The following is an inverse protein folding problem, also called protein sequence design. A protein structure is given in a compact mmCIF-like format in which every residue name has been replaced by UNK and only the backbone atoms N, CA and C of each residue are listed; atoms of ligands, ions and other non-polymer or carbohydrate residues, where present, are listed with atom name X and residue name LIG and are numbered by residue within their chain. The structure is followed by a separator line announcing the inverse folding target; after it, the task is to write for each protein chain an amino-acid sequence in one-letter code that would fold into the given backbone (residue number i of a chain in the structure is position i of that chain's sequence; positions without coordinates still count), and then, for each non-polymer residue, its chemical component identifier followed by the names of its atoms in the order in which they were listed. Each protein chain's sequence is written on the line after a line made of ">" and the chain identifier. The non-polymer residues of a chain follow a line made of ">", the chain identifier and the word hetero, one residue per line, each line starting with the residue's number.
data_IF_023551376831
#
_entry.id   IF_023551376831
#
_cell.length_a   1.000
_cell.length_b   1.000
_cell.length_c   1.000
_cell.angle_alpha   90.00
_cell.angle_beta   90.00
_cell.angle_gamma   90.00
#
_symmetry.space_group_name_H-M   'P 1'
#
loop_
_entity.id
_entity.type
_entity.pdbx_description
1 polymer ?
#
# COMPACT_ATOMS: atom_id res chain seq x y z
N UNK A 1 11.46 17.73 10.84
CA UNK A 1 10.30 17.13 11.85
C UNK A 1 10.24 15.69 12.17
N UNK A 2 9.72 15.15 13.40
CA UNK A 2 9.44 13.89 13.58
C UNK A 2 7.55 14.06 13.76
N UNK A 3 7.31 13.00 13.73
CA UNK A 3 5.76 12.73 13.55
C UNK A 3 5.29 13.27 15.10
N UNK A 4 5.54 13.20 15.91
CA UNK A 4 4.89 13.82 17.33
C UNK A 4 5.45 15.50 17.27
N UNK A 5 5.59 16.20 16.47
CA UNK A 5 5.25 17.34 15.77
C UNK A 5 4.03 17.71 14.68
N UNK A 6 3.91 16.78 13.91
CA UNK A 6 2.76 16.68 13.23
C UNK A 6 1.44 16.87 13.47
N UNK A 7 0.70 18.09 12.74
CA UNK A 7 -0.48 18.75 13.33
C UNK A 7 -1.94 17.39 12.85
N UNK A 8 -2.70 17.06 14.09
CA UNK A 8 -3.77 16.18 13.86
C UNK A 8 -4.49 16.37 12.48
N UNK A 9 -4.77 15.72 11.46
CA UNK A 9 -5.82 16.36 10.53
C UNK A 9 -7.29 15.98 10.78
N UNK A 10 -7.80 16.85 10.92
CA UNK A 10 -9.30 16.19 11.36
C UNK A 10 -10.11 16.04 9.33
N UNK A 11 -10.14 14.31 9.22
CA UNK A 11 -10.84 14.14 8.33
C UNK A 11 -12.25 14.53 8.10
N UNK A 12 -12.69 15.00 6.79
CA UNK A 12 -14.14 14.49 6.63
C UNK A 12 -14.35 13.97 5.48
N UNK A 13 -15.67 13.34 5.14
CA UNK A 13 -15.68 12.06 4.63
C UNK A 13 -14.93 10.98 4.66
N UNK A 14 -14.33 10.18 3.38
CA UNK A 14 -13.97 9.15 3.34
C UNK A 14 -12.73 8.92 3.39
N UNK A 15 -12.31 8.26 4.63
CA UNK A 15 -10.33 8.04 4.81
C UNK A 15 -9.71 7.57 3.67
N UNK A 16 -9.99 6.70 3.12
CA UNK A 16 -9.75 6.20 2.10
C UNK A 16 -9.22 6.81 0.78
N UNK A 17 -9.49 7.91 0.62
CA UNK A 17 -10.04 8.91 -0.03
C UNK A 17 -9.36 9.72 0.16
N UNK A 18 -8.92 10.34 1.29
CA UNK A 18 -8.09 11.32 1.77
C UNK A 18 -6.58 10.49 1.88
N UNK A 19 -6.51 9.53 1.99
CA UNK A 19 -4.96 8.70 1.87
C UNK A 19 -4.27 8.61 0.44
N UNK A 20 -5.11 8.51 -0.64
CA UNK A 20 -5.14 8.55 -2.42
C UNK A 20 -4.82 10.30 -2.54
N UNK A 21 -5.39 10.68 -2.18
CA UNK A 21 -5.26 12.27 -2.48
C UNK A 21 -4.37 13.00 -2.18
N UNK A 22 -3.26 12.35 -0.79
CA UNK A 22 -2.43 12.67 -0.28
C UNK A 22 -1.38 12.39 -0.73
N UNK A 23 -1.22 11.15 -0.90
CA UNK A 23 -0.36 10.83 -1.87
C UNK A 23 -0.40 11.00 -3.18
N UNK A 24 -1.04 10.89 -3.93
CA UNK A 24 -1.16 11.67 -5.41
C UNK A 24 0.05 13.19 -5.00
N UNK A 25 -0.56 13.90 -4.21
CA UNK A 25 0.12 15.26 -3.87
C UNK A 25 1.63 14.94 -3.49
N UNK A 26 2.07 14.05 -2.65
CA UNK A 26 3.04 13.14 -2.34
C UNK A 26 3.89 13.27 -3.74
N UNK A 27 3.70 12.22 -4.30
CA UNK A 27 3.59 11.71 -6.06
C UNK A 27 4.26 12.68 -6.55
N UNK A 28 3.55 13.75 -6.71
CA UNK A 28 4.17 14.75 -7.81
C UNK A 28 5.23 15.74 -7.28
N UNK A 29 5.23 15.21 -6.10
CA UNK A 29 6.70 16.44 -5.66
C UNK A 29 8.01 15.27 -5.57
N UNK A 30 7.96 14.11 -5.73
CA UNK A 30 9.22 13.14 -5.20
C UNK A 30 9.27 12.81 -6.68
N UNK A 31 8.53 13.14 -8.17
CA UNK A 31 8.51 12.66 -9.60
C UNK A 31 9.60 13.84 -9.53
N UNK A 32 9.90 15.19 -9.74
CA UNK A 32 10.93 15.51 -10.08
C UNK A 32 12.22 15.57 -8.96
N UNK A 33 12.15 14.81 -7.87
CA UNK A 33 13.76 14.66 -7.88
C UNK A 33 14.73 13.17 -8.19
N UNK A 34 13.21 12.07 -8.30
CA UNK A 34 13.92 11.18 -8.61
C UNK A 34 14.17 11.30 -10.54
N UNK A 35 13.47 12.34 -11.11
CA UNK A 35 13.49 12.43 -12.61
C UNK A 35 15.11 13.13 -12.57
N UNK A 36 15.64 13.93 -11.65
CA UNK A 36 16.93 14.47 -11.43
C UNK A 36 18.16 13.84 -11.17
N UNK A 37 17.87 12.57 -10.37
CA UNK A 37 18.29 11.55 -9.96
C UNK A 37 18.49 10.80 -10.94
N UNK A 38 18.07 10.67 -12.65
CA UNK A 38 18.66 9.73 -13.61
C UNK A 38 17.91 8.40 -13.14
N UNK A 39 16.83 8.31 -12.11
CA UNK A 39 16.80 6.63 -11.43
C UNK A 39 15.06 6.55 -12.34
N UNK A 40 14.12 7.64 -12.18
CA UNK A 40 12.91 7.44 -12.64
C UNK A 40 13.35 6.65 -14.29
N UNK A 41 12.39 5.26 -14.35
CA UNK A 41 12.15 4.53 -15.11
C UNK A 41 11.62 4.79 -16.16
N UNK A 42 10.23 5.40 -15.70
CA UNK A 42 9.12 6.19 -17.20
C UNK A 42 8.47 7.47 -16.05
N UNK A 43 8.05 8.41 -16.89
CA UNK A 43 7.20 9.33 -16.75
C UNK A 43 5.69 9.00 -16.21
N UNK A 44 5.24 7.84 -16.71
CA UNK A 44 3.89 7.68 -17.18
C UNK A 44 2.94 7.51 -15.78
N UNK A 45 1.97 8.13 -15.23
CA UNK A 45 0.80 7.86 -14.25
C UNK A 45 -0.29 7.51 -14.75
N UNK A 46 -0.97 6.78 -14.65
CA UNK A 46 -0.54 5.38 -14.26
C UNK A 46 0.06 4.84 -15.80
N UNK A 47 1.73 3.65 -14.78
CA UNK A 47 2.57 3.43 -15.35
C UNK A 47 1.88 2.14 -16.60
N UNK A 48 2.71 1.74 -18.04
CA UNK A 48 2.10 0.99 -18.69
C UNK A 48 2.45 -0.08 -18.38
N UNK A 49 1.89 -1.38 -18.06
CA UNK A 49 1.58 -2.73 -17.39
C UNK A 49 2.39 -3.39 -18.37
N UNK A 50 1.84 -3.14 -20.03
CA UNK A 50 2.74 -4.01 -20.81
C UNK A 50 4.21 -3.62 -21.16
N UNK A 51 4.58 -2.56 -20.63
CA UNK A 51 6.24 -2.47 -20.92
C UNK A 51 6.99 -2.76 -19.78
N UNK A 52 7.85 -3.14 -20.29
CA UNK A 52 9.04 -3.55 -19.19
C UNK A 52 8.85 -2.00 -18.16
N UNK A 53 9.67 -1.40 -18.39
CA UNK A 53 10.00 -0.16 -17.78
C UNK A 53 8.57 -0.30 -16.49
N UNK A 54 7.35 0.15 -16.98
CA UNK A 54 5.99 0.10 -16.22
C UNK A 54 6.13 -1.03 -15.22
N UNK A 55 6.50 -2.21 -15.54
CA UNK A 55 6.35 -3.29 -14.77
C UNK A 55 8.20 -3.26 -13.94
N UNK A 56 8.82 -2.81 -14.19
CA UNK A 56 9.90 -2.78 -13.31
C UNK A 56 9.81 -1.49 -12.50
N UNK A 57 8.56 -0.49 -12.29
CA UNK A 57 8.43 0.60 -11.72
C UNK A 57 7.76 -0.78 -10.65
N UNK A 58 6.65 -1.24 -10.81
CA UNK A 58 5.50 -1.77 -10.50
C UNK A 58 6.52 -2.97 -9.45
N UNK A 59 7.32 -3.32 -9.61
CA UNK A 59 8.20 -4.77 -8.94
C UNK A 59 9.04 -3.33 -7.73
N UNK A 60 9.90 -2.62 -8.53
CA UNK A 60 10.54 -1.63 -7.54
C UNK A 60 9.53 -1.27 -6.01
N UNK A 61 8.25 -0.64 -6.62
CA UNK A 61 7.46 -0.06 -5.14
C UNK A 61 6.95 -1.71 -4.35
N UNK A 62 7.01 -2.91 -5.07
CA UNK A 62 6.49 -4.05 -4.46
C UNK A 62 7.31 -4.26 -3.40
N UNK A 63 9.01 -4.00 -3.68
CA UNK A 63 9.81 -4.29 -2.84
C UNK A 63 9.80 -3.61 -2.08
N UNK A 64 10.05 -2.22 -2.19
CA UNK A 64 9.68 -0.91 -1.08
C UNK A 64 8.35 -1.23 -0.11
N UNK A 65 7.41 -1.82 -0.45
CA UNK A 65 6.50 -2.21 0.81
C UNK A 65 6.52 -3.46 1.55
N UNK A 66 7.94 -3.98 0.93
CA UNK A 66 8.24 -5.22 1.63
C UNK A 66 9.85 -4.84 2.46
N UNK A 67 10.32 -4.14 2.34
CA UNK A 67 11.25 -3.59 3.22
C UNK A 67 11.00 -2.89 4.49
N UNK A 68 9.60 -1.77 3.97
CA UNK A 68 9.21 -1.08 5.45
C UNK A 68 8.18 -2.42 6.33
N UNK A 69 8.13 -3.69 5.51
CA UNK A 69 7.62 -4.52 6.55
C UNK A 69 8.49 -5.13 7.02
N UNK A 70 9.78 -5.63 6.48
CA UNK A 70 10.78 -5.67 7.38
C UNK A 70 11.17 -4.71 8.54
N UNK A 71 11.35 -3.72 8.28
CA UNK A 71 11.39 -2.56 9.35
C UNK A 71 10.55 -2.58 10.33
N UNK A 72 9.49 -2.81 10.02
CA UNK A 72 7.81 -2.95 11.16
C UNK A 72 8.48 -4.43 11.91
N UNK A 73 8.71 -5.15 11.31
CA UNK A 73 9.13 -6.66 11.96
C UNK A 73 10.58 -6.59 12.59
N UNK A 74 11.40 -6.35 12.34
CA UNK A 74 12.42 -6.09 13.13
C UNK A 74 12.10 -5.08 14.34
N UNK A 75 11.34 -3.88 14.43
CA UNK A 75 10.52 -3.32 15.35
C UNK A 75 10.30 -3.93 15.92
N UNK A 76 10.24 -3.58 17.72
CA UNK A 76 9.24 -4.36 18.83
C UNK A 76 8.05 -3.73 18.49
N UNK A 77 6.91 -5.15 18.25
CA UNK A 77 5.48 -4.69 17.68
C UNK A 77 5.03 -3.74 19.22
N UNK A 78 5.53 -3.46 20.18
CA UNK A 78 4.79 -2.71 21.39
C UNK A 78 5.32 -0.96 20.85
N UNK A 79 5.74 -0.84 20.16
CA UNK A 79 6.69 0.64 19.69
C UNK A 79 5.88 1.17 18.77
N UNK A 80 5.67 2.57 19.33
CA UNK A 80 5.10 3.85 18.18
C UNK A 80 5.74 3.59 16.55
N UNK A 81 6.87 2.95 16.65
CA UNK A 81 7.83 2.83 15.82
C UNK A 81 7.40 1.76 14.65
N UNK A 82 7.04 0.76 15.46
CA UNK A 82 6.75 -0.28 14.48
C UNK A 82 5.49 0.12 13.86
N UNK A 83 4.31 0.84 14.64
CA UNK A 83 3.13 1.16 13.15
C UNK A 83 3.60 2.17 12.71
N UNK A 84 4.58 3.44 12.83
CA UNK A 84 5.01 4.31 12.16
C UNK A 84 5.38 3.58 10.40
N UNK A 85 6.48 2.14 10.43
CA UNK A 85 6.79 1.22 9.85
C UNK A 85 5.66 0.72 8.71
N UNK A 86 5.14 0.43 9.30
CA UNK A 86 3.47 -0.29 8.64
C UNK A 86 3.33 0.39 8.06
N UNK A 87 2.81 2.09 8.79
CA UNK A 87 2.17 3.18 7.78
C UNK A 87 3.23 3.78 6.57
N UNK A 88 4.66 3.24 6.87
CA UNK A 88 5.35 3.60 5.57
C UNK A 88 5.21 2.71 4.46
N UNK A 89 5.34 1.75 5.16
CA UNK A 89 4.48 0.35 3.90
C UNK A 89 3.17 0.89 3.30
N UNK A 90 2.17 1.06 4.29
CA UNK A 90 1.20 1.58 3.24
C UNK A 90 1.12 2.94 2.11
N UNK A 91 2.07 3.68 2.77
CA UNK A 91 2.37 4.35 1.39
C UNK A 91 2.90 4.16 0.22
N UNK A 92 4.28 3.51 0.60
CA UNK A 92 4.19 2.72 -0.77
C UNK A 92 3.38 1.69 -1.46
N UNK A 93 2.31 0.87 -1.05
CA UNK A 93 1.14 0.14 -1.53
C UNK A 93 0.37 1.15 -1.94
N UNK A 94 0.06 2.40 -1.29
CA UNK A 94 -0.91 3.20 -1.88
C UNK A 94 -0.24 3.78 -3.21
N UNK A 95 1.42 4.16 -3.34
CA UNK A 95 2.03 4.72 -4.34
C UNK A 95 1.64 3.32 -5.44
N UNK A 96 1.80 2.04 -5.00
CA UNK A 96 2.04 1.00 -6.35
C UNK A 96 0.55 1.10 -6.70
N UNK A 97 -0.35 1.17 -6.06
CA UNK A 97 -1.76 1.19 -6.75
C UNK A 97 -2.36 2.06 -7.47
N UNK A 98 -1.64 3.83 -7.36
CA UNK A 98 -2.07 4.43 -8.36
C UNK A 98 -1.33 4.33 -9.67
N UNK A 99 0.22 3.66 -9.32
CA UNK A 99 1.03 3.85 -10.68
C UNK A 99 0.44 2.82 -11.06
N UNK A 100 -0.17 1.40 -10.94
CA UNK A 100 -1.36 0.67 -11.29
C UNK A 100 -2.43 1.40 -12.12
N UNK A 101 -3.20 2.09 -12.03
CA UNK A 101 -3.87 3.20 -12.22
C UNK A 101 -5.08 2.40 -11.88
N UNK A 102 -5.43 2.22 -10.54
CA UNK A 102 -6.54 1.97 -9.48
C UNK A 102 -6.33 3.14 -8.37
N UNK A 103 -7.72 3.34 -8.27
CA UNK A 103 -7.73 4.00 -7.22
C UNK A 103 -8.56 3.98 -5.76
N UNK A 104 -8.89 4.63 -4.99
CA UNK A 104 -9.07 4.26 -3.77
C UNK A 104 -10.89 3.66 -3.70
N UNK A 105 -11.33 3.65 -4.66
CA UNK A 105 -13.31 3.18 -5.15
C UNK A 105 -12.67 2.19 -6.16
N UNK A 106 -11.49 1.42 -6.46
CA UNK A 106 -11.51 0.90 -7.72
C UNK A 106 -10.71 -0.14 -7.11
N UNK A 107 -10.24 -0.47 -5.74
CA UNK A 107 -9.19 -1.34 -4.96
C UNK A 107 -9.95 -2.59 -4.95
N UNK A 108 -10.75 -3.16 -4.53
CA UNK A 108 -11.62 -3.97 -4.54
C UNK A 108 -12.41 -3.84 -5.57
N UNK A 109 -13.12 -5.06 -5.90
CA UNK A 109 -14.01 -5.66 -7.17
C UNK A 109 -15.38 -5.21 -7.36
N UNK A 110 -15.96 -4.53 -8.73
CA UNK A 110 -16.96 -3.79 -8.46
C UNK A 110 -18.50 -4.34 -7.50
N UNK A 111 -18.25 -5.94 -7.48
CA UNK A 111 -19.39 -6.65 -6.97
C UNK A 111 -19.20 -6.71 -5.16
N UNK A 112 -17.88 -6.12 -4.46
CA UNK A 112 -17.46 -5.61 -3.44
C UNK A 112 -18.45 -4.01 -3.17
N UNK A 113 -20.11 -4.26 -3.13
CA UNK A 113 -20.25 -2.85 -2.90
C UNK A 113 -19.56 -2.24 -1.17
N UNK A 114 -19.60 -1.40 -1.16
CA UNK A 114 -19.33 -0.69 0.06
C UNK A 114 -20.69 -0.77 1.20
N UNK A 115 -20.38 -1.19 2.43
CA UNK A 115 -21.44 -1.35 2.92
C UNK A 115 -21.82 -0.05 4.38
N UNK A 116 -20.78 1.38 3.85
CA UNK A 116 -20.87 2.24 4.53
C UNK A 116 -19.89 3.53 3.48
N UNK A 117 -20.33 4.94 3.99
CA UNK A 117 -19.39 5.58 3.00
C UNK A 117 -18.00 5.44 3.27
N UNK A 118 -17.51 5.44 3.96
CA UNK A 118 -15.60 5.18 4.20
C UNK A 118 -15.43 4.00 3.82
N UNK A 119 -14.82 3.68 2.69
CA UNK A 119 -14.12 2.64 2.49
C UNK A 119 -13.32 1.81 2.84
N UNK A 120 -12.50 3.23 4.01
CA UNK A 120 -11.61 2.27 5.08
C UNK A 120 -12.07 1.51 6.16
N UNK A 121 -13.19 2.04 6.80
CA UNK A 121 -13.84 1.52 7.50
C UNK A 121 -14.41 0.14 7.07
N UNK A 122 -15.03 -0.20 6.00
CA UNK A 122 -15.35 -1.41 5.04
C UNK A 122 -14.50 -2.30 5.47
N UNK A 123 -12.99 -2.06 4.36
CA UNK A 123 -12.14 -2.40 4.79
C UNK A 123 -11.61 -3.46 5.73
N UNK A 124 -11.58 -2.64 7.41
CA UNK A 124 -11.18 -2.80 8.84
C UNK A 124 -12.31 -3.56 8.88
N UNK A 125 -13.50 -3.46 8.69
CA UNK A 125 -14.40 -4.50 8.67
C UNK A 125 -14.61 -5.59 8.61
N UNK A 126 -14.27 -5.58 6.96
CA UNK A 126 -13.89 -7.15 6.20
C UNK A 126 -12.96 -8.18 6.85
N UNK A 127 -11.76 -6.95 7.13
CA UNK A 127 -10.09 -7.56 8.40
C UNK A 127 -11.27 -8.36 9.03
N UNK A 128 -11.73 -7.75 9.80
CA UNK A 128 -12.06 -8.27 11.14
C UNK A 128 -12.99 -9.62 11.36
N UNK A 129 -13.97 -9.87 10.23
CA UNK A 129 -15.10 -10.61 10.38
C UNK A 129 -13.89 -11.57 9.29
N UNK A 130 -12.52 -11.46 8.39
CA UNK A 130 -12.17 -12.34 7.67
C UNK A 130 -11.41 -12.86 8.82
N UNK A 131 -10.71 -12.20 10.01
CA UNK A 131 -9.98 -13.04 10.60
C UNK A 131 -10.56 -13.80 11.33
N UNK A 132 -12.16 -13.18 12.33
CA UNK A 132 -13.04 -14.33 13.12
C UNK A 132 -12.92 -15.27 12.01
N UNK A 133 -13.82 -15.68 11.30
CA UNK A 133 -13.85 -16.79 10.43
C UNK A 133 -12.55 -18.06 9.96
N UNK A 134 -11.73 -16.93 9.68
CA UNK A 134 -10.58 -18.10 9.43
C UNK A 134 -10.03 -18.42 10.84
N UNK A 135 -10.29 -18.03 11.85
CA UNK A 135 -10.18 -18.62 13.48
C UNK A 135 -11.12 -19.73 13.64
N UNK A 136 -12.45 -19.49 13.46
CA UNK A 136 -13.16 -20.89 13.37
C UNK A 136 -13.23 -22.36 12.06
N UNK A 137 -12.14 -21.43 11.59
CA UNK A 137 -11.68 -22.76 10.53
C UNK A 137 -10.55 -23.11 10.61
N UNK A 138 -9.73 -22.74 12.37
CA UNK A 138 -8.94 -23.58 12.69
C UNK A 138 -7.41 -22.95 12.11
N UNK A 139 -7.35 -21.72 11.46
CA UNK A 139 -6.44 -20.81 10.93
C UNK A 139 -5.69 -19.98 11.77
N UNK A 140 -4.21 -19.57 12.49
CA UNK A 140 -3.86 -18.92 13.28
C UNK A 140 -3.86 -17.46 12.97
N UNK A 141 -5.06 -17.02 12.52
CA UNK A 141 -5.52 -16.00 11.88
C UNK A 141 -5.07 -14.68 13.23
N UNK A 142 -5.40 -14.92 14.09
CA UNK A 142 -4.78 -13.80 14.96
C UNK A 142 -2.92 -13.18 15.14
N UNK A 143 -2.65 -14.17 14.53
CA UNK A 143 -0.99 -13.90 14.37
C UNK A 143 -0.21 -13.64 12.89
N UNK A 144 0.10 -11.93 13.64
CA UNK A 144 0.55 -11.07 12.34
C UNK A 144 1.69 -12.09 11.23
N UNK A 145 2.49 -12.78 11.79
CA UNK A 145 3.87 -13.96 10.76
C UNK A 145 2.26 -14.46 9.87
N UNK A 146 1.18 -14.78 10.06
CA UNK A 146 0.08 -15.47 9.13
C UNK A 146 -0.47 -14.41 8.09
N UNK A 147 -0.83 -13.34 8.19
CA UNK A 147 -1.02 -12.12 7.43
C UNK A 147 -0.04 -11.76 6.47
N UNK A 148 1.34 -11.53 7.01
CA UNK A 148 2.79 -11.20 6.56
C UNK A 148 3.18 -11.99 5.32
N UNK A 149 2.96 -13.37 5.49
CA UNK A 149 3.32 -14.26 4.97
C UNK A 149 2.11 -14.31 3.71
N UNK A 150 0.93 -13.89 4.01
CA UNK A 150 -0.24 -13.84 2.94
C UNK A 150 -0.18 -12.77 2.05
N UNK A 151 0.39 -12.11 2.71
CA UNK A 151 0.54 -10.69 1.81
C UNK A 151 1.46 -10.76 1.32
N UNK A 152 2.67 -11.41 1.38
CA UNK A 152 4.24 -11.40 0.55
C UNK A 152 3.21 -12.56 -0.66
N UNK A 153 2.68 -13.53 -0.76
CA UNK A 153 2.22 -14.29 -1.34
C UNK A 153 1.75 -13.99 -2.49
N UNK A 154 0.79 -12.47 -2.10
CA UNK A 154 -0.52 -11.64 -2.77
C UNK A 154 0.35 -11.02 -3.86
N UNK A 155 1.76 -10.49 -3.16
CA UNK A 155 2.44 -9.74 -3.70
C UNK A 155 3.17 -9.91 -4.63
N UNK A 156 4.00 -11.43 -4.35
CA UNK A 156 4.35 -11.86 -5.30
C UNK A 156 4.01 -12.55 -6.36
N UNK A 157 2.71 -12.88 -6.38
CA UNK A 157 1.84 -13.40 -7.22
C UNK A 157 1.12 -12.03 -8.57
N UNK A 158 1.28 -11.18 -7.96
CA UNK A 158 0.92 -9.94 -8.09
C UNK A 158 1.77 -9.52 -9.65
N UNK A 159 3.43 -9.86 -8.97
CA UNK A 159 4.16 -9.41 -9.60
C UNK A 159 4.65 -10.34 -10.81
N UNK A 160 4.32 -11.85 -10.51
CA UNK A 160 4.20 -13.26 -11.31
C UNK A 160 3.30 -12.59 -12.57
N UNK A 161 2.24 -12.10 -12.82
CA UNK A 161 1.45 -11.79 -13.75
C UNK A 161 1.49 -10.63 -14.63
N UNK A 162 2.80 -9.97 -14.34
CA UNK A 162 4.06 -8.86 -14.72
C UNK A 162 4.73 -9.82 -15.71
N UNK A 163 4.16 -10.37 -16.83
CA UNK A 163 5.27 -11.63 -17.65
C UNK A 163 6.19 -10.43 -18.50
N UNK A 164 6.69 -9.74 -18.67
CA UNK A 164 7.69 -9.70 -19.04
C UNK A 164 8.88 -9.54 -17.90
N UNK A 165 10.03 -9.78 -18.74
CA UNK A 165 11.03 -10.29 -17.80
C UNK A 165 12.25 -9.35 -18.41
N UNK A 166 13.02 -8.58 -17.64
CA UNK A 166 14.42 -7.89 -18.08
C UNK A 166 15.14 -8.78 -19.08
N UNK A 167 15.52 -9.97 -18.82
CA UNK A 167 16.39 -10.70 -19.33
C UNK A 167 15.57 -11.73 -20.67
N UNK A 168 14.23 -11.45 -21.03
CA UNK A 168 13.66 -12.07 -22.46
C UNK A 168 13.37 -11.23 -23.30
N UNK A 169 13.81 -11.87 -24.68
CA UNK A 169 13.17 -10.63 -25.42
C UNK A 169 12.03 -10.73 -26.24
N UNK A 170 11.05 -11.90 -25.67
CA UNK A 170 9.80 -11.77 -25.47
C UNK A 170 8.89 -10.79 -25.22
N UNK A 171 7.68 -10.17 -25.77
CA UNK A 171 7.45 -9.25 -25.27
C UNK A 171 5.68 -10.09 -24.98
N UNK A 172 5.25 -9.99 -23.98
CA UNK A 172 3.91 -10.35 -23.62
C UNK A 172 3.01 -9.69 -22.74
N UNK A 173 1.62 -9.63 -22.84
CA UNK A 173 0.96 -8.66 -22.09
C UNK A 173 0.71 -9.15 -20.86
N UNK A 174 0.40 -8.17 -19.88
CA UNK A 174 0.34 -8.64 -18.35
C UNK A 174 -1.21 -9.33 -18.10
N UNK A 175 -1.10 -10.04 -17.71
CA UNK A 175 -3.00 -11.14 -17.12
C UNK A 175 -3.31 -9.84 -16.60
N UNK A 176 -4.00 -9.18 -16.72
CA UNK A 176 -4.53 -7.96 -15.58
C UNK A 176 -5.80 -8.16 -14.99
N UNK A 177 -6.60 -8.91 -15.60
CA UNK A 177 -7.39 -9.72 -14.44
C UNK A 177 -7.06 -10.11 -13.24
N UNK A 178 -6.23 -11.05 -13.44
CA UNK A 178 -5.10 -11.71 -12.13
C UNK A 178 -4.32 -10.65 -11.79
N UNK A 179 -4.01 -9.86 -12.24
CA UNK A 179 -2.60 -8.66 -11.50
C UNK A 179 -3.76 -8.55 -10.73
N UNK A 180 -4.40 -7.84 -11.07
CA UNK A 180 -5.58 -6.72 -10.25
C UNK A 180 -6.66 -7.33 -8.90
N UNK A 181 -6.89 -8.84 -9.52
CA UNK A 181 -7.71 -9.53 -8.29
C UNK A 181 -6.07 -9.58 -7.27
N UNK A 182 -4.88 -9.72 -7.76
CA UNK A 182 -3.81 -10.30 -6.56
C UNK A 182 -3.82 -8.65 -6.03
N UNK A 183 -3.70 -7.88 -6.31
CA UNK A 183 -3.46 -6.35 -5.54
C UNK A 183 -5.03 -6.06 -4.70
N UNK A 184 -5.71 -6.51 -5.27
CA UNK A 184 -7.09 -6.35 -4.06
C UNK A 184 -6.94 -7.22 -2.71
N UNK A 185 -6.18 -8.61 -3.02
CA UNK A 185 -6.16 -9.28 -2.13
C UNK A 185 -5.10 -8.87 -1.17
N UNK A 186 -3.58 -8.08 -1.88
CA UNK A 186 -2.77 -7.75 -0.95
C UNK A 186 -3.58 -6.51 -0.43
N UNK A 187 -4.16 -5.60 -0.81
CA UNK A 187 -4.70 -4.65 0.19
C UNK A 187 -5.54 -5.29 1.13
N UNK A 188 -6.09 -6.47 1.47
CA UNK A 188 -6.97 -6.83 2.11
C UNK A 188 -5.88 -7.76 3.28
N UNK A 189 -5.02 -8.15 3.04
CA UNK A 189 -4.24 -8.85 3.85
C UNK A 189 -3.24 -7.53 4.62
N UNK A 190 -3.16 -6.32 3.56
CA UNK A 190 -2.55 -5.30 4.25
C UNK A 190 -2.98 -4.59 5.63
N UNK A 191 -4.15 -4.35 5.08
CA UNK A 191 -5.03 -3.92 6.43
C UNK A 191 -5.56 -4.73 7.16
N UNK A 192 -5.19 -5.85 7.07
CA UNK A 192 -5.95 -6.91 7.99
C UNK A 192 -4.00 -6.75 9.13
N UNK A 193 -3.11 -6.92 8.52
CA UNK A 193 -1.95 -6.43 9.17
C UNK A 193 -2.06 -5.60 10.26
N UNK A 194 -2.36 -4.30 9.52
CA UNK A 194 -2.80 -3.38 10.29
C UNK A 194 -3.85 -3.61 11.15
N UNK A 195 -4.99 -4.27 11.10
CA UNK A 195 -5.85 -4.54 12.27
C UNK A 195 -5.20 -5.58 13.20
N UNK A 196 -4.58 -6.96 12.73
CA UNK A 196 -3.90 -7.26 13.92
C UNK A 196 -3.09 -6.70 14.94
N UNK A 197 -2.49 -5.26 14.12
CA UNK A 197 -1.40 -4.65 14.91
C UNK A 197 -1.96 -3.78 16.08
N UNK A 198 -3.33 -3.69 16.24
CA UNK A 198 -4.58 -2.88 17.18
C UNK A 198 -4.98 -1.72 16.08
N UNK A 199 -4.47 -1.59 15.34
CA UNK A 199 -5.16 -0.24 14.66
C UNK A 199 -6.73 -0.54 13.98
N UNK A 200 -7.67 0.94 13.94
CA UNK A 200 -8.66 1.01 13.56
C UNK A 200 -8.45 2.19 12.29
N UNK A 201 -9.18 2.20 11.80
CA UNK A 201 -9.20 2.92 10.35
C UNK A 201 -9.18 4.32 10.54
N UNK A 202 -9.58 5.18 12.02
CA UNK A 202 -8.95 6.40 12.18
C UNK A 202 -7.39 6.77 12.59
N UNK A 203 -6.78 5.57 13.53
CA UNK A 203 -5.68 5.16 13.62
C UNK A 203 -5.05 5.23 12.49
N UNK A 204 -5.22 4.35 11.82
CA UNK A 204 -4.68 4.19 10.65
C UNK A 204 -4.36 5.67 9.76
N UNK A 205 -5.52 6.16 8.80
CA UNK A 205 -5.59 7.77 8.79
C UNK A 205 -4.84 8.56 9.72
N UNK A 206 -5.05 8.73 10.38
CA UNK A 206 -4.52 9.59 11.20
C UNK A 206 -2.90 9.49 11.25
N UNK A 207 -2.65 8.11 11.05
CA UNK A 207 -0.71 7.93 11.60
C UNK A 207 -0.10 8.63 10.29
N UNK A 208 -0.93 7.87 8.69
CA UNK A 208 -0.76 8.14 7.43
C UNK A 208 -0.48 9.49 7.36
N UNK A 209 -1.25 10.66 7.73
CA UNK A 209 -1.86 12.08 7.11
C UNK A 209 -0.40 12.77 8.00
N UNK A 210 -0.30 12.22 8.99
CA UNK A 210 0.85 12.98 9.91
C UNK A 210 1.99 12.42 9.66
N UNK A 211 2.42 11.60 9.21
CA UNK A 211 3.56 10.97 8.19
C UNK A 211 3.73 11.46 7.33
N UNK A 212 3.06 12.12 6.37
CA UNK A 212 2.73 12.43 5.19
C UNK A 212 3.08 13.80 5.39
N UNK A 213 2.99 14.65 6.48
CA UNK A 213 3.59 15.88 6.78
C UNK A 213 4.89 15.46 6.61
N UNK A 214 5.40 14.79 7.73
CA UNK A 214 7.11 14.84 7.77
C UNK A 214 7.60 14.48 6.37
N UNK A 215 7.19 13.89 5.90
CA UNK A 215 7.68 13.79 4.51
C UNK A 215 7.88 14.70 3.64
N UNK A 216 6.41 15.42 3.46
CA UNK A 216 6.60 16.95 2.99
C UNK A 216 7.36 17.67 3.39
N UNK A 217 7.55 17.66 4.61
CA UNK A 217 8.69 18.35 5.42
C UNK A 217 10.56 18.05 4.58
N UNK A 218 10.49 16.90 4.91
CA UNK A 218 12.08 16.86 4.37
C UNK A 218 12.27 17.14 3.16
N UNK A 219 11.10 16.93 2.33
CA UNK A 219 10.77 17.64 0.79
C UNK A 219 11.54 18.92 0.74
N UNK A 220 10.70 19.65 1.55
CA UNK A 220 11.17 21.06 1.47
C UNK A 220 12.40 21.69 1.71
N UNK A 221 12.72 20.65 2.75
CA UNK A 221 14.57 20.92 3.67
C UNK A 221 15.63 20.39 2.81
N UNK A 222 15.41 20.12 1.51
CA UNK A 222 16.22 19.27 0.98
C UNK A 222 16.90 18.14 1.98
N UNK A 223 16.35 17.24 2.41
CA UNK A 223 17.37 16.09 3.88
C UNK A 223 17.16 15.11 2.43
#
# INVERSE_FOLDING_TARGET
>A
MNINHAVEEKVEGDLLKAIFDRQKSLMSKYHDIELKSGLLQTEDCPVNLDDKRGQARIKDFSWRVTEELGEALDAKATTEHYQEELIDGLHFLTELTILAGKDYNTILPPDAAPYCEDHLEDLVEDSKETISRKAEMGENSYSLDFWVSRFIEQLAMMCNCLKNKPWKQSMMKTDREAFYLRLAEAWVCYITILVVSGMNAQDIAGTYLKKSQVNQFRQRSNY
#
